data_IF_708005587150
#
_entry.id   IF_708005587150
#
_cell.length_a   1.000
_cell.length_b   1.000
_cell.length_c   1.000
_cell.angle_alpha   90.00
_cell.angle_beta   90.00
_cell.angle_gamma   90.00
#
_symmetry.space_group_name_H-M   'P 1'
#
loop_
_entity.id
_entity.type
_entity.pdbx_description
1 polymer ?
#
# COMPACT_ATOMS: atom_id res chain seq x y z
N UNK A 1 -3.56 -16.30 6.73
CA UNK A 1 -2.29 -16.16 5.85
C UNK A 1 -2.17 -14.61 5.50
N UNK A 2 -0.40 -14.48 5.65
CA UNK A 2 0.01 -13.12 5.50
C UNK A 2 -0.02 -12.83 4.24
N UNK A 3 0.02 -11.73 3.15
CA UNK A 3 0.09 -11.06 2.19
C UNK A 3 1.26 -10.77 1.89
N UNK A 4 2.17 -11.18 2.90
CA UNK A 4 4.33 -11.93 2.38
C UNK A 4 4.41 -13.06 1.87
N UNK A 5 3.11 -13.97 2.27
CA UNK A 5 3.77 -14.74 1.88
C UNK A 5 2.94 -15.33 0.64
N UNK A 6 2.46 -14.76 -0.50
CA UNK A 6 1.90 -14.58 -1.82
C UNK A 6 2.91 -13.79 -2.83
N UNK A 7 4.03 -13.32 -2.23
CA UNK A 7 5.04 -13.08 -2.88
C UNK A 7 6.50 -12.94 -2.54
N UNK A 8 6.53 -14.30 -2.11
CA UNK A 8 8.06 -15.10 -1.65
C UNK A 8 8.11 -15.49 -3.11
N UNK A 9 8.34 -14.61 -4.16
CA UNK A 9 8.96 -14.49 -5.69
C UNK A 9 10.61 -14.48 -5.45
N UNK A 10 11.55 -15.73 -5.03
CA UNK A 10 12.80 -15.66 -5.25
C UNK A 10 13.06 -15.17 -6.76
N UNK A 11 13.34 -14.02 -6.91
CA UNK A 11 14.22 -13.06 -8.57
C UNK A 11 15.52 -13.57 -8.94
N UNK A 12 15.66 -14.61 -8.44
CA UNK A 12 16.93 -15.51 -8.68
C UNK A 12 17.24 -16.71 -9.71
N UNK A 13 15.66 -17.14 -9.64
CA UNK A 13 16.02 -18.75 -10.74
C UNK A 13 14.85 -18.38 -12.08
N UNK A 14 15.89 -18.93 -13.38
CA UNK A 14 15.06 -19.25 -13.98
C UNK A 14 14.21 -20.36 -14.36
N UNK A 15 12.82 -20.18 -14.11
CA UNK A 15 11.64 -20.59 -14.32
C UNK A 15 11.89 -22.24 -15.38
N UNK A 16 12.29 -23.20 -14.66
CA UNK A 16 12.55 -24.29 -15.36
C UNK A 16 11.53 -25.41 -15.85
N UNK A 17 11.02 -25.35 -17.44
CA UNK A 17 9.92 -26.00 -18.12
C UNK A 17 9.74 -27.01 -17.01
N UNK A 18 8.52 -26.91 -16.25
CA UNK A 18 8.04 -28.46 -15.56
C UNK A 18 6.95 -27.68 -14.94
N UNK A 19 5.35 -28.42 -15.72
CA UNK A 19 3.92 -27.77 -15.39
C UNK A 19 3.59 -26.65 -14.18
N UNK A 20 4.05 -25.88 -15.35
CA UNK A 20 3.16 -24.65 -15.37
C UNK A 20 1.35 -24.84 -15.06
N UNK A 21 0.84 -24.85 -13.80
CA UNK A 21 -0.60 -24.48 -14.12
C UNK A 21 -1.16 -23.12 -15.58
N UNK A 22 -1.78 -23.66 -16.75
CA UNK A 22 -1.64 -22.56 -17.37
C UNK A 22 -3.19 -21.77 -16.53
N UNK A 23 -2.40 -21.05 -15.48
CA UNK A 23 -3.04 -19.16 -15.14
C UNK A 23 -2.70 -18.66 -16.24
N UNK A 24 -4.03 -18.22 -16.85
CA UNK A 24 -3.85 -17.39 -17.64
C UNK A 24 -3.37 -15.50 -17.36
N UNK A 25 -1.92 -15.69 -16.60
CA UNK A 25 -1.55 -14.69 -16.03
C UNK A 25 -0.53 -14.26 -17.49
N UNK A 26 -1.08 -13.33 -18.13
CA UNK A 26 0.19 -12.78 -19.22
C UNK A 26 1.07 -12.24 -17.99
N UNK A 27 2.59 -12.44 -18.86
CA UNK A 27 4.24 -12.70 -18.00
C UNK A 27 3.80 -11.28 -18.06
N UNK A 28 4.25 -10.38 -16.86
CA UNK A 28 4.44 -9.19 -17.27
C UNK A 28 5.62 -8.32 -17.33
N UNK A 29 5.16 -8.03 -18.71
CA UNK A 29 6.24 -7.05 -19.67
C UNK A 29 6.52 -5.73 -19.26
N UNK A 30 7.22 -5.81 -17.81
CA UNK A 30 7.43 -4.10 -17.44
C UNK A 30 8.37 -3.48 -18.41
N UNK A 31 8.84 -3.96 -18.81
CA UNK A 31 9.84 -3.02 -19.84
C UNK A 31 8.83 -2.04 -20.90
N UNK A 32 7.35 -2.71 -20.82
CA UNK A 32 6.92 -1.49 -21.27
C UNK A 32 6.15 -0.38 -20.88
N UNK A 33 6.62 -0.83 -19.16
CA UNK A 33 5.85 0.17 -18.37
C UNK A 33 6.35 1.56 -18.46
N UNK A 34 5.71 2.56 -18.02
CA UNK A 34 5.64 3.97 -18.09
C UNK A 34 5.96 4.46 -16.44
N UNK A 35 6.64 4.90 -16.24
CA UNK A 35 7.05 6.17 -15.18
C UNK A 35 6.03 7.13 -14.58
N UNK A 36 5.66 6.96 -13.72
CA UNK A 36 4.52 8.12 -12.85
C UNK A 36 4.72 8.32 -11.08
N UNK A 37 5.05 9.68 -11.29
CA UNK A 37 5.38 10.32 -9.90
C UNK A 37 3.91 9.82 -9.10
N UNK A 38 4.33 9.04 -7.67
CA UNK A 38 3.32 9.73 -6.46
C UNK A 38 2.39 10.90 -6.65
N UNK A 39 2.90 11.84 -6.98
CA UNK A 39 2.20 12.73 -7.14
C UNK A 39 1.27 13.50 -7.99
N UNK A 40 1.95 12.40 -9.59
CA UNK A 40 0.62 12.77 -10.55
C UNK A 40 -0.27 11.60 -10.32
N UNK A 41 -0.31 10.91 -9.48
CA UNK A 41 -1.79 9.91 -8.98
C UNK A 41 -2.42 10.14 -8.15
N UNK A 42 -1.79 11.19 -6.75
CA UNK A 42 -2.23 11.03 -5.63
C UNK A 42 -2.00 12.28 -5.03
N UNK A 43 -2.62 12.59 -3.91
CA UNK A 43 -2.57 14.07 -3.21
C UNK A 43 -1.88 13.18 -2.40
N UNK A 44 -0.39 13.54 -1.77
CA UNK A 44 0.10 12.84 -0.91
C UNK A 44 -0.36 13.86 0.47
N UNK A 45 -0.59 13.38 1.58
CA UNK A 45 -1.26 13.99 2.86
C UNK A 45 -0.62 13.61 4.55
N UNK A 46 0.29 14.64 4.91
CA UNK A 46 0.56 14.06 6.45
C UNK A 46 -0.84 13.42 7.16
N UNK A 47 -0.45 12.80 7.98
CA UNK A 47 -1.96 12.02 8.26
C UNK A 47 -2.30 12.75 9.72
N UNK A 48 -3.13 12.71 10.81
CA UNK A 48 -3.34 13.09 11.94
C UNK A 48 -2.26 12.96 13.03
N UNK A 49 -1.13 12.15 12.62
CA UNK A 49 0.21 12.41 14.01
C UNK A 49 -0.36 12.37 15.20
N UNK A 50 -1.38 11.61 15.39
CA UNK A 50 -1.30 11.30 17.07
C UNK A 50 -0.27 10.71 17.19
N UNK A 51 -0.03 10.19 18.97
CA UNK A 51 0.72 9.90 19.72
C UNK A 51 -0.05 8.55 20.99
N UNK A 52 0.28 7.24 20.45
CA UNK A 52 -0.29 6.31 21.16
C UNK A 52 -0.43 6.55 22.56
N UNK A 53 0.49 7.21 22.91
CA UNK A 53 0.62 6.97 24.60
C UNK A 53 -0.60 8.26 24.75
N UNK A 54 -1.18 8.97 24.10
CA UNK A 54 -2.29 10.17 24.38
C UNK A 54 -3.19 9.18 23.72
N UNK A 55 -3.53 8.15 23.44
CA UNK A 55 -4.55 7.39 23.24
C UNK A 55 -5.30 6.32 24.37
N UNK A 56 -6.53 6.44 24.48
CA UNK A 56 -7.20 5.16 25.42
C UNK A 56 -6.65 3.88 24.69
N UNK A 57 -6.18 3.30 24.71
CA UNK A 57 -6.17 1.98 24.21
C UNK A 57 -7.29 0.80 24.37
N UNK A 58 -7.52 -0.05 23.59
CA UNK A 58 -8.99 -1.10 23.56
C UNK A 58 -8.04 -2.26 22.53
N UNK A 59 -9.53 -3.29 22.63
CA UNK A 59 -9.19 -4.34 22.30
C UNK A 59 -9.92 -4.15 20.56
N UNK A 60 -9.55 -4.82 19.64
CA UNK A 60 -10.04 -5.13 18.55
C UNK A 60 -11.79 -5.39 18.25
N UNK A 61 -11.53 -5.87 19.41
CA UNK A 61 -13.55 -7.01 19.73
C UNK A 61 -13.96 -5.55 20.00
N UNK A 62 -13.90 -4.37 20.32
CA UNK A 62 -14.45 -3.37 20.94
C UNK A 62 -15.58 -2.55 19.77
N UNK A 63 -16.77 -2.38 20.14
CA UNK A 63 -17.35 -1.91 19.33
C UNK A 63 -17.01 -0.20 18.84
N UNK A 64 -16.61 0.26 19.26
CA UNK A 64 -16.52 1.43 18.95
C UNK A 64 -14.48 1.51 18.56
N UNK A 65 -13.96 0.30 18.58
CA UNK A 65 -12.54 0.48 18.68
C UNK A 65 -12.25 0.88 17.05
N UNK A 66 -10.93 1.60 16.93
CA UNK A 66 -10.47 2.48 15.69
C UNK A 66 -9.03 1.76 15.59
N UNK A 67 -8.31 1.45 14.78
CA UNK A 67 -7.46 1.10 14.32
C UNK A 67 -6.19 2.01 14.45
N UNK A 68 -5.08 2.08 15.20
CA UNK A 68 -4.17 2.92 14.71
C UNK A 68 -2.99 2.41 14.32
N UNK A 69 -2.54 3.11 13.47
CA UNK A 69 -1.74 2.23 12.03
C UNK A 69 -0.09 3.56 12.52
N UNK A 70 0.64 2.55 12.53
CA UNK A 70 1.75 3.55 12.78
C UNK A 70 3.07 3.22 11.83
N UNK A 71 4.27 3.68 11.83
CA UNK A 71 5.40 3.23 10.75
C UNK A 71 5.79 1.37 11.12
N UNK A 72 5.14 0.66 11.04
CA UNK A 72 5.87 -0.33 11.53
C UNK A 72 5.27 -1.53 10.19
N UNK A 73 6.14 -2.43 9.68
CA UNK A 73 5.70 -3.43 8.52
C UNK A 73 4.63 -5.03 9.15
N UNK A 74 4.78 -4.50 10.39
CA UNK A 74 4.08 -5.89 10.66
C UNK A 74 2.43 -5.10 10.89
N UNK A 75 1.36 -6.54 10.67
CA UNK A 75 0.07 -6.56 10.89
C UNK A 75 -0.44 -5.02 10.13
N UNK A 76 -0.40 -5.26 8.91
CA UNK A 76 -1.03 -4.29 7.90
C UNK A 76 -0.71 -2.75 8.41
N UNK A 77 0.32 -2.32 9.27
CA UNK A 77 0.91 -0.91 9.84
C UNK A 77 -0.08 -0.97 11.20
N UNK A 78 -1.05 -1.79 11.71
CA UNK A 78 -1.82 -1.24 13.01
C UNK A 78 -0.80 -2.11 14.22
N UNK A 79 -0.56 -1.20 15.24
CA UNK A 79 0.14 -1.43 16.35
C UNK A 79 -1.18 -1.34 17.61
N UNK A 80 -2.04 -0.89 17.46
CA UNK A 80 -3.11 -0.93 18.56
C UNK A 80 -4.37 -0.73 18.17
N UNK A 81 -5.01 -0.64 18.74
CA UNK A 81 -6.48 -0.15 18.73
C UNK A 81 -6.69 0.77 19.89
N UNK A 82 -7.55 1.76 19.43
CA UNK A 82 -7.89 2.62 20.76
C UNK A 82 -9.20 3.46 20.53
N UNK A 83 -9.93 3.79 21.21
CA UNK A 83 -11.44 4.49 21.69
C UNK A 83 -11.01 5.91 20.99
N UNK A 84 -12.77 6.32 20.10
CA UNK A 84 -12.43 7.94 19.48
C UNK A 84 -11.46 8.81 20.28
N UNK A 85 -10.98 9.42 19.56
CA UNK A 85 -10.46 10.77 20.56
C UNK A 85 -10.87 11.80 19.47
N UNK A 86 -11.32 13.06 20.93
CA UNK A 86 -11.96 13.73 21.30
C UNK A 86 -11.59 14.60 19.91
N UNK A 87 -12.68 15.59 19.54
CA UNK A 87 -12.14 16.64 17.79
C UNK A 87 -11.23 15.96 17.06
N UNK A 88 -10.83 14.55 17.22
CA UNK A 88 -10.48 13.73 15.98
C UNK A 88 -10.71 12.91 14.79
N UNK A 89 -11.48 13.67 13.79
CA UNK A 89 -11.91 12.30 13.01
C UNK A 89 -11.11 11.49 12.55
N UNK A 90 -11.65 10.34 12.35
CA UNK A 90 -11.00 9.06 12.42
C UNK A 90 -10.68 9.21 10.19
N UNK A 91 -9.31 8.53 9.72
CA UNK A 91 -9.25 8.52 8.70
C UNK A 91 -9.91 7.43 7.56
N UNK A 92 -10.02 8.54 6.62
CA UNK A 92 -11.41 7.18 5.58
C UNK A 92 -10.69 5.57 5.29
N UNK A 93 -11.59 4.81 5.55
CA UNK A 93 -10.75 3.65 4.55
C UNK A 93 -10.56 3.62 3.54
N UNK A 94 -10.07 2.41 2.85
CA UNK A 94 -9.28 2.31 1.29
C UNK A 94 -8.46 3.13 1.31
N UNK A 95 -7.57 3.72 2.13
CA UNK A 95 -6.68 5.11 1.82
C UNK A 95 -5.08 3.56 1.98
N UNK A 96 -4.83 4.05 0.52
CA UNK A 96 -3.00 4.22 0.89
C UNK A 96 -2.23 4.54 2.13
N UNK A 97 -1.87 4.17 2.71
CA UNK A 97 -0.67 4.41 3.88
C UNK A 97 0.81 4.06 3.55
N UNK A 98 1.61 5.13 3.71
CA UNK A 98 2.97 4.89 3.62
C UNK A 98 3.76 5.79 4.57
N UNK A 99 4.92 4.65 5.19
CA UNK A 99 5.79 5.21 5.97
C UNK A 99 6.47 6.23 5.76
N UNK A 100 6.95 7.55 5.92
CA UNK A 100 7.67 8.22 5.64
C UNK A 100 9.06 7.52 6.24
N UNK A 101 9.23 7.46 7.73
CA UNK A 101 10.21 7.11 8.70
C UNK A 101 9.95 6.09 9.43
N UNK A 102 11.19 5.48 10.22
CA UNK A 102 10.77 4.33 10.74
C UNK A 102 11.12 2.94 9.56
N UNK A 103 10.04 2.30 9.55
CA UNK A 103 10.03 1.06 8.39
C UNK A 103 9.40 1.79 7.15
N UNK A 104 10.56 2.57 6.51
CA UNK A 104 10.61 3.70 5.38
C UNK A 104 9.57 2.83 4.30
N UNK A 105 8.95 3.52 3.72
CA UNK A 105 8.39 2.58 2.50
C UNK A 105 6.98 1.31 2.64
N UNK A 106 7.13 1.19 4.47
CA UNK A 106 5.75 0.34 4.78
C UNK A 106 4.78 0.70 4.41
N UNK A 107 3.54 -0.37 3.18
CA UNK A 107 2.81 0.49 2.68
C UNK A 107 1.96 -0.10 2.63
N UNK A 108 0.67 -0.03 2.93
CA UNK A 108 -0.68 -0.82 3.15
C UNK A 108 -1.95 0.11 2.62
N UNK A 109 -3.14 -1.03 2.81
CA UNK A 109 -4.49 -0.27 2.30
C UNK A 109 -4.85 -0.37 3.56
N UNK A 110 -5.73 0.48 3.85
CA UNK A 110 -6.58 0.55 4.85
C UNK A 110 -7.91 0.34 4.84
N UNK A 111 -8.71 -0.90 5.33
CA UNK A 111 -9.87 -1.33 4.76
C UNK A 111 -10.91 -0.99 5.80
N UNK A 112 -10.33 -0.45 6.80
CA UNK A 112 -11.34 0.26 7.56
C UNK A 112 -11.24 1.54 8.27
N UNK A 113 -12.07 2.37 8.80
CA UNK A 113 -11.44 4.11 9.39
C UNK A 113 -10.22 4.02 10.51
N UNK A 114 -9.02 4.66 10.37
CA UNK A 114 -7.98 4.45 11.64
C UNK A 114 -7.88 5.74 11.57
N UNK A 115 -6.99 5.94 13.15
CA UNK A 115 -5.89 7.24 13.29
C UNK A 115 -4.43 6.52 12.63
N UNK A 116 -3.51 7.74 12.31
CA UNK A 116 -2.08 7.66 12.49
C UNK A 116 -1.44 8.35 13.17
N UNK A 117 -0.17 7.64 13.09
CA UNK A 117 0.82 8.07 14.09
C UNK A 117 1.76 8.84 13.51
N UNK A 118 2.87 9.13 13.87
CA UNK A 118 3.79 10.41 13.26
C UNK A 118 4.09 9.39 11.86
N UNK A 119 4.70 10.67 11.01
CA UNK A 119 5.24 10.11 9.76
C UNK A 119 4.75 9.66 9.05
N UNK A 120 3.48 9.14 8.96
CA UNK A 120 2.60 8.41 8.14
C UNK A 120 1.74 9.45 7.30
N UNK A 121 2.15 9.21 5.58
CA UNK A 121 1.66 9.84 4.69
C UNK A 121 0.43 9.15 4.12
N UNK A 122 -0.66 9.67 4.19
CA UNK A 122 -2.05 9.32 3.25
C UNK A 122 -1.71 9.57 1.72
N UNK A 123 -2.41 8.64 0.65
CA UNK A 123 -2.55 8.85 -0.47
C UNK A 123 -4.05 8.69 -1.25
N UNK A 124 -4.42 9.78 -1.19
CA UNK A 124 -5.46 10.09 -1.49
C UNK A 124 -6.12 9.84 -3.05
N UNK A 125 -6.41 9.37 -4.02
CA UNK A 125 -6.29 9.22 -5.36
C UNK A 125 -7.02 10.26 -6.08
N UNK A 126 -6.47 10.86 -7.16
CA UNK A 126 -7.20 11.86 -8.16
C UNK A 126 -8.03 11.31 -8.84
N UNK A 127 -7.96 10.33 -8.97
CA UNK A 127 -9.13 10.06 -10.20
C UNK A 127 -10.01 8.16 -9.12
N UNK A 128 -10.52 7.53 -9.42
CA UNK A 128 -11.70 6.53 -8.91
C UNK A 128 -10.57 5.46 -9.64
N UNK A 129 -9.61 4.43 -8.69
CA UNK A 129 -9.16 3.71 -8.33
C UNK A 129 -9.64 2.18 -7.49
N UNK A 130 -10.41 1.33 -8.25
CA UNK A 130 -10.18 -0.12 -7.47
C UNK A 130 -9.71 -0.32 -6.54
N UNK A 131 -10.01 -1.28 -5.10
CA UNK A 131 -9.98 -2.18 -4.61
C UNK A 131 -8.16 -3.03 -5.12
N UNK A 132 -8.49 -3.96 -5.81
CA UNK A 132 -7.76 -4.40 -6.36
C UNK A 132 -6.29 -3.80 -7.12
N UNK A 133 -6.92 -2.71 -7.71
CA UNK A 133 -5.60 -1.63 -8.28
C UNK A 133 -4.82 -0.95 -7.17
N UNK A 134 -5.04 -0.31 -6.03
CA UNK A 134 -4.60 0.11 -5.04
C UNK A 134 -3.77 -0.83 -4.08
N UNK A 135 -4.10 -2.40 -4.82
CA UNK A 135 -3.46 -3.43 -3.64
C UNK A 135 -2.19 -3.42 -4.56
N UNK A 136 -2.33 -3.41 -6.11
CA UNK A 136 -0.88 -3.34 -7.13
C UNK A 136 -0.18 -2.16 -6.90
N UNK A 137 -0.94 -1.30 -6.21
CA UNK A 137 -0.16 -0.04 -6.19
C UNK A 137 1.04 -0.22 -4.93
N UNK A 138 0.12 -0.28 -4.13
CA UNK A 138 0.81 -1.28 -2.22
C UNK A 138 2.24 -2.06 -2.99
N UNK A 139 2.01 -3.23 -3.79
CA UNK A 139 3.13 -3.46 -4.01
C UNK A 139 4.25 -3.27 -4.62
N UNK A 140 3.93 -2.16 -5.75
CA UNK A 140 4.75 -1.56 -6.45
C UNK A 140 5.71 -0.18 -5.60
N UNK A 141 4.71 0.15 -4.46
CA UNK A 141 5.40 1.17 -3.74
C UNK A 141 6.21 0.70 -2.95
N UNK A 142 6.41 -0.57 -2.22
CA UNK A 142 7.16 -0.97 -1.01
C UNK A 142 8.17 -1.86 -2.05
N UNK A 143 8.34 -2.45 -3.48
CA UNK A 143 9.06 -2.84 -4.18
C UNK A 143 9.99 -1.98 -4.53
N UNK A 144 9.96 -0.50 -4.03
CA UNK A 144 11.22 0.69 -4.12
C UNK A 144 11.76 0.66 -2.89
N UNK A 145 11.30 0.28 -2.11
CA UNK A 145 12.03 -0.07 -0.40
C UNK A 145 13.52 0.18 -0.62
N UNK A 146 14.39 -0.79 -1.43
CA UNK A 146 15.98 -0.49 -1.65
C UNK A 146 16.32 0.98 -1.88
N UNK A 147 16.12 1.70 -2.07
CA UNK A 147 16.42 3.14 -2.92
C UNK A 147 15.99 4.09 -1.10
N UNK A 148 15.68 3.52 -0.41
CA UNK A 148 15.47 3.89 0.90
C UNK A 148 16.63 3.49 2.28
N UNK A 149 16.83 4.04 3.05
CA UNK A 149 17.30 3.39 4.68
C UNK A 149 17.43 4.12 6.27
N UNK A 150 17.90 4.52 6.98
CA UNK A 150 17.59 5.28 8.56
C UNK A 150 18.25 6.26 8.40
N UNK A 151 18.93 6.55 7.30
CA UNK A 151 19.59 7.47 6.84
C UNK A 151 19.30 8.71 5.76
N UNK A 152 18.10 7.88 5.08
CA UNK A 152 17.24 8.18 3.62
C UNK A 152 15.91 8.20 3.83
N UNK A 153 15.04 8.91 4.34
CA UNK A 153 13.71 8.63 4.99
C UNK A 153 13.05 9.61 3.69
N UNK A 154 11.06 8.86 3.57
CA UNK A 154 10.50 9.20 2.17
C UNK A 154 9.91 10.60 2.48
N UNK A 155 9.71 11.07 3.79
CA UNK A 155 9.32 12.29 4.19
C UNK A 155 9.37 13.47 3.03
N UNK A 156 10.36 13.95 2.84
CA UNK A 156 10.13 14.58 1.32
C UNK A 156 9.88 14.17 -0.28
N UNK A 157 10.59 12.96 0.13
CA UNK A 157 11.07 12.37 -1.47
C UNK A 157 9.56 11.63 -1.97
N UNK A 158 8.50 11.18 -0.99
CA UNK A 158 7.41 10.56 -1.61
C UNK A 158 6.62 10.86 -2.38
N UNK A 159 6.41 12.21 -2.92
CA UNK A 159 5.74 12.42 -3.94
C UNK A 159 6.50 12.64 -5.01
N UNK A 160 7.76 12.91 -5.03
CA UNK A 160 8.34 12.91 -5.96
C UNK A 160 8.96 11.02 -6.55
N UNK A 161 8.66 10.07 -5.94
CA UNK A 161 9.13 8.78 -5.92
C UNK A 161 8.04 8.35 -7.33
N UNK A 162 9.35 7.93 -8.39
CA UNK A 162 8.74 7.18 -9.46
C UNK A 162 8.61 6.22 -8.98
N UNK A 163 7.37 5.52 -10.13
CA UNK A 163 6.47 4.48 -9.87
C UNK A 163 6.32 3.92 -11.65
N UNK A 164 6.76 2.39 -11.90
CA UNK A 164 6.98 1.99 -13.09
C UNK A 164 5.20 1.38 -13.39
N UNK A 165 4.54 1.76 -13.99
CA UNK A 165 2.84 0.91 -14.19
C UNK A 165 2.79 0.50 -15.30
N UNK A 166 1.66 -0.12 -15.62
CA UNK A 166 1.30 -0.59 -16.61
C UNK A 166 0.81 0.65 -17.76
N UNK A 167 0.62 0.85 -18.47
CA UNK A 167 0.29 2.37 -19.34
C UNK A 167 -0.89 1.55 -20.44
N UNK A 168 -1.48 2.71 -20.68
CA UNK A 168 -2.53 2.55 -21.69
C UNK A 168 -1.59 2.97 -23.09
N UNK A 169 -2.34 3.24 -24.26
CA UNK A 169 -1.62 3.87 -25.38
C UNK A 169 -1.70 5.26 -25.57
N UNK A 170 -2.38 5.63 -24.67
CA UNK A 170 -2.75 7.43 -24.57
C UNK A 170 -1.77 7.91 -23.55
N UNK A 171 -0.82 7.03 -22.79
CA UNK A 171 0.24 7.30 -21.83
C UNK A 171 -0.50 7.10 -20.06
N UNK A 172 -1.75 7.11 -20.04
CA UNK A 172 -2.37 6.87 -18.58
C UNK A 172 -1.95 5.25 -18.01
N UNK A 173 -2.08 5.63 -16.66
CA UNK A 173 -2.09 4.37 -16.07
C UNK A 173 -3.08 3.51 -16.34
N UNK A 174 -2.66 2.25 -16.50
CA UNK A 174 -3.87 0.82 -17.02
C UNK A 174 -3.95 0.25 -15.62
N UNK A 175 -5.44 1.40 -15.06
CA UNK A 175 -6.18 0.56 -13.99
C UNK A 175 -6.70 -0.76 -14.37
N UNK A 176 -7.32 -0.43 -15.33
CA UNK A 176 -7.95 -2.26 -15.41
C UNK A 176 -6.71 -3.31 -15.60
N UNK A 177 -6.11 -3.16 -16.08
CA UNK A 177 -4.54 -4.31 -16.19
C UNK A 177 -4.41 -4.51 -15.21
N UNK A 178 -4.23 -3.17 -13.81
CA UNK A 178 -3.96 -4.04 -12.77
C UNK A 178 -5.19 -4.40 -11.61
N UNK A 179 -6.27 -4.00 -12.03
CA UNK A 179 -7.20 -4.73 -11.46
C UNK A 179 -7.58 -6.61 -11.90
N UNK A 180 -7.59 -6.30 -12.73
CA UNK A 180 -7.58 -7.43 -13.60
C UNK A 180 -6.05 -8.48 -13.09
N UNK A 181 -5.02 -8.17 -12.95
CA UNK A 181 -3.78 -8.79 -12.38
C UNK A 181 -3.72 -9.31 -11.22
N UNK A 182 -4.63 -8.26 -10.51
CA UNK A 182 -4.98 -9.05 -8.65
C UNK A 182 -5.90 -9.83 -8.46
N UNK A 183 -7.01 -9.75 -9.54
CA UNK A 183 -7.79 -10.49 -9.28
C UNK A 183 -7.99 -11.77 -9.72
N UNK A 184 -6.77 -11.85 -11.08
CA UNK A 184 -6.49 -13.54 -11.64
C UNK A 184 -5.32 -13.75 -10.62
N UNK A 185 -4.68 -13.58 -9.82
CA UNK A 185 -4.01 -14.59 -8.40
C UNK A 185 -4.66 -15.07 -7.75
N UNK A 186 -4.19 -16.24 -7.03
CA UNK A 186 -4.76 -17.15 -6.02
C UNK A 186 -5.34 -16.43 -5.12
N UNK A 187 -7.26 -16.91 -4.97
CA UNK A 187 -7.90 -16.36 -3.93
C UNK A 187 -8.20 -14.33 -4.65
N UNK A 188 -7.60 -14.14 -5.57
CA UNK A 188 -8.40 -12.40 -6.31
C UNK A 188 -9.78 -11.82 -6.17
N UNK A 189 -10.40 -12.93 -6.29
CA UNK A 189 -11.79 -13.27 -6.03
C UNK A 189 -12.60 -12.78 -4.73
N UNK A 190 -12.05 -13.00 -4.04
CA UNK A 190 -12.55 -12.93 -2.83
C UNK A 190 -12.38 -11.53 -2.02
N UNK A 191 -11.53 -10.55 -3.05
CA UNK A 191 -11.01 -8.96 -2.28
C UNK A 191 -12.63 -8.15 -3.00
#
# INVERSE_FOLDING_TARGET
MKIDELFDIEYTKPLTTGNVMNIGVNALEIGKWKEFSVSDLFNVVYGVNLELVNCVETTKSDSDAIAFVSRTESNNGVSAYVKPVSGVEPQPENTITVAGGGSVLATFLQTQPFYSGRDLYLLHSKEAISIPAKLFLVTVIKANKYRYNYGRQANVTLPSLKLRLPSKADGKPDWQFMENYIKSLPYGDRL
#
